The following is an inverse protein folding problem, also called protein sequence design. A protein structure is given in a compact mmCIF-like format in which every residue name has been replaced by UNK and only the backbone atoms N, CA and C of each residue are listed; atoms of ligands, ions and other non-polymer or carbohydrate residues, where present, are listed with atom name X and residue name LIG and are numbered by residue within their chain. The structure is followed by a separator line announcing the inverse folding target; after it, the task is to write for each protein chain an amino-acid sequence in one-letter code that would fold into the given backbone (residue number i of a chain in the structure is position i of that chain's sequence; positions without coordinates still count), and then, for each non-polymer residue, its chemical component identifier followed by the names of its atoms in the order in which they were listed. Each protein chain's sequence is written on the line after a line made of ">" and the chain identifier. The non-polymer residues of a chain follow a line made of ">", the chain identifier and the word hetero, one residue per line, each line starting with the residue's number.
data_IF_117185028665
#
_entry.id   IF_117185028665
#
_cell.length_a   1.000
_cell.length_b   1.000
_cell.length_c   1.000
_cell.angle_alpha   90.00
_cell.angle_beta   90.00
_cell.angle_gamma   90.00
#
_symmetry.space_group_name_H-M   'P 1'
#
loop_
_entity.id
_entity.type
_entity.pdbx_description
1 polymer ?
#
# COMPACT_ATOMS: atom_id res chain seq x y z
N UNK A 1 6.40 -5.83 1.55
CA UNK A 1 5.87 -5.00 2.65
C UNK A 1 6.65 -5.59 4.54
N UNK A 2 6.78 -6.89 4.23
CA UNK A 2 7.53 -7.29 5.50
C UNK A 2 8.74 -6.85 5.70
N UNK A 3 9.79 -7.00 4.35
CA UNK A 3 11.10 -6.78 4.81
C UNK A 3 11.34 -5.25 4.70
N UNK A 4 10.37 -4.08 4.00
CA UNK A 4 10.07 -2.91 4.14
C UNK A 4 10.03 -2.49 5.95
N UNK A 5 9.45 -3.24 6.33
CA UNK A 5 8.53 -2.93 7.76
C UNK A 5 10.20 -3.33 8.92
N UNK A 6 10.79 -4.23 8.17
CA UNK A 6 12.02 -4.66 9.07
C UNK A 6 13.36 -3.90 8.79
N UNK A 7 13.48 -3.30 7.87
CA UNK A 7 14.05 -1.83 7.42
C UNK A 7 13.65 -0.34 7.66
N UNK A 8 12.61 -0.77 8.47
CA UNK A 8 12.47 0.58 9.28
C UNK A 8 11.44 1.59 8.45
N UNK A 9 10.96 1.49 7.03
CA UNK A 9 10.13 1.58 5.62
C UNK A 9 8.85 1.54 6.39
N UNK A 10 7.99 3.01 6.26
CA UNK A 10 6.34 2.85 6.29
C UNK A 10 5.67 1.63 4.95
N UNK A 11 4.28 1.33 4.98
CA UNK A 11 4.28 1.23 3.71
C UNK A 11 2.31 0.40 4.56
N UNK A 12 1.36 1.17 3.46
CA UNK A 12 0.28 0.83 3.86
C UNK A 12 -0.48 0.37 1.81
N UNK A 13 -2.02 -0.01 2.13
CA UNK A 13 -2.69 -0.04 1.75
C UNK A 13 -3.72 0.81 1.04
N UNK A 14 -4.20 1.70 0.09
CA UNK A 14 -5.21 2.89 -0.06
C UNK A 14 -5.89 2.70 -1.12
N UNK A 15 -6.89 2.27 -1.33
CA UNK A 15 -7.86 1.40 -0.20
C UNK A 15 -7.82 0.09 -0.04
N UNK A 16 -8.57 -0.28 0.48
CA UNK A 16 -9.45 -1.56 0.43
C UNK A 16 -10.59 -1.46 0.29
N UNK A 17 -11.04 -2.07 -1.08
CA UNK A 17 -12.40 -2.24 -1.69
C UNK A 17 -13.56 -2.11 -0.72
N UNK A 18 -14.17 -0.70 -1.08
CA UNK A 18 -15.36 -0.97 -0.31
C UNK A 18 -16.79 -1.68 -0.39
N UNK A 19 -16.32 -2.53 -1.33
CA UNK A 19 -17.31 -3.86 -1.74
C UNK A 19 -16.86 -4.96 -0.88
N UNK A 20 -15.67 -5.01 -0.02
CA UNK A 20 -15.06 -5.65 1.18
C UNK A 20 -15.41 -5.94 2.25
N UNK A 21 -15.98 -4.29 2.34
CA UNK A 21 -16.38 -4.09 4.20
C UNK A 21 -18.11 -4.46 4.09
N UNK A 22 -17.85 -4.84 5.67
CA UNK A 22 -19.36 -5.31 6.36
C UNK A 22 -20.66 -4.32 6.09
N UNK A 23 -20.45 -3.41 6.36
CA UNK A 23 -21.68 -2.21 5.67
C UNK A 23 -21.98 -2.56 4.50
N UNK A 24 -20.86 -2.73 3.63
CA UNK A 24 -21.24 -1.86 2.04
C UNK A 24 -21.28 -3.15 1.05
N UNK A 25 -21.50 -4.74 1.66
CA UNK A 25 -21.33 -6.42 1.24
C UNK A 25 -22.45 -6.27 0.58
N UNK A 26 -22.27 -6.86 -0.99
CA UNK A 26 -23.21 -6.72 -1.66
C UNK A 26 -22.80 -8.17 -3.11
N UNK A 27 -23.60 -8.51 -3.78
CA UNK A 27 -23.35 -9.42 -5.08
C UNK A 27 -22.76 -8.91 -5.85
N UNK A 28 -21.61 -7.84 -5.86
CA UNK A 28 -20.69 -7.08 -6.79
C UNK A 28 -19.38 -8.11 -7.30
N UNK A 29 -19.62 -7.64 -8.96
CA UNK A 29 -18.28 -8.16 -9.31
C UNK A 29 -17.05 -7.05 -9.95
N UNK A 30 -16.41 -6.88 -9.22
CA UNK A 30 -15.52 -5.92 -9.37
C UNK A 30 -13.60 -6.75 -9.67
N UNK A 31 -13.46 -7.42 -10.75
CA UNK A 31 -12.49 -8.35 -10.62
C UNK A 31 -10.91 -7.03 -10.71
N UNK A 32 -11.37 -6.05 -11.52
CA UNK A 32 -10.16 -5.05 -11.34
C UNK A 32 -9.62 -4.22 -10.72
N UNK A 33 -10.77 -4.07 -9.95
CA UNK A 33 -10.74 -3.46 -8.26
C UNK A 33 -10.30 -4.32 -7.62
N UNK A 34 -10.67 -5.27 -7.22
CA UNK A 34 -9.29 -6.46 -6.53
C UNK A 34 -8.54 -6.91 -7.09
N UNK A 35 -7.91 -7.06 -8.18
CA UNK A 35 -6.59 -7.16 -8.68
C UNK A 35 -5.91 -6.04 -8.04
N UNK A 36 -6.33 -5.34 -8.44
CA UNK A 36 -5.46 -3.53 -7.95
C UNK A 36 -5.37 -3.61 -6.87
N UNK A 37 -6.13 -3.65 -5.68
CA UNK A 37 -6.07 -3.97 -4.35
C UNK A 37 -5.49 -4.74 -4.00
N UNK A 38 -4.81 -5.99 -4.49
CA UNK A 38 -4.01 -6.80 -4.00
C UNK A 38 -2.43 -6.67 -4.60
N UNK A 39 -2.38 -5.87 -5.64
CA UNK A 39 -0.91 -5.19 -6.00
C UNK A 39 -0.26 -4.11 -5.37
N UNK A 40 -1.36 -2.55 -4.99
CA UNK A 40 -0.57 -1.93 -4.78
C UNK A 40 -0.23 -1.75 -3.18
N UNK A 41 0.79 -0.95 -3.16
CA UNK A 41 1.64 -0.37 -2.21
C UNK A 41 1.58 1.61 -2.02
N UNK A 42 1.01 1.76 -1.16
CA UNK A 42 1.36 2.97 -0.73
C UNK A 42 2.75 3.23 0.19
N UNK A 43 4.07 3.87 -0.02
CA UNK A 43 5.50 3.93 0.18
C UNK A 43 5.39 5.79 0.99
N UNK A 44 6.29 5.97 1.61
CA UNK A 44 6.61 7.12 2.37
C UNK A 44 6.25 7.97 1.30
N UNK A 45 5.19 9.69 1.33
CA UNK A 45 5.31 10.73 0.41
C UNK A 45 4.83 11.66 1.48
N UNK A 46 6.22 12.25 2.25
CA UNK A 46 5.55 13.49 2.98
C UNK A 46 7.08 14.84 2.48
N UNK A 47 6.93 15.86 3.13
CA UNK A 47 8.10 16.72 2.40
C UNK A 47 9.06 16.91 3.39
N UNK A 48 8.88 15.59 4.67
CA UNK A 48 9.90 15.70 5.55
C UNK A 48 11.08 14.45 5.02
N UNK A 49 10.77 13.80 4.08
CA UNK A 49 11.53 13.15 3.58
C UNK A 49 13.32 13.50 2.90
N UNK A 50 14.29 13.13 3.79
CA UNK A 50 15.51 13.44 3.89
C UNK A 50 15.65 12.83 2.15
N UNK A 51 17.00 13.37 1.39
CA UNK A 51 17.43 12.12 0.19
C UNK A 51 17.81 11.10 1.07
N UNK A 52 18.78 10.64 1.61
CA UNK A 52 19.00 9.48 2.70
C UNK A 52 17.72 8.31 3.00
N UNK A 53 16.64 9.03 2.84
CA UNK A 53 15.23 8.15 3.54
C UNK A 53 14.93 7.78 1.82
N UNK A 54 14.82 8.35 0.91
CA UNK A 54 14.47 8.02 -0.44
C UNK A 54 15.47 7.25 -0.73
N UNK A 55 16.89 7.66 -0.89
CA UNK A 55 17.91 6.33 -1.80
C UNK A 55 17.37 5.36 -0.69
N UNK A 56 17.28 4.92 0.45
CA UNK A 56 16.94 3.50 1.28
C UNK A 56 15.72 3.25 0.99
N UNK A 57 14.53 3.96 0.63
CA UNK A 57 13.58 3.25 -0.24
C UNK A 57 13.57 2.49 -1.53
N UNK A 58 14.79 3.33 -2.37
CA UNK A 58 14.42 2.21 -3.85
C UNK A 58 15.86 1.27 -3.53
N UNK A 59 16.74 1.79 -2.79
CA UNK A 59 17.89 0.54 -2.79
C UNK A 59 17.41 -1.11 -2.02
N UNK A 60 16.67 -1.00 -1.17
CA UNK A 60 16.05 -1.81 -0.57
C UNK A 60 15.96 -3.63 -1.21
N UNK A 61 16.86 -4.56 -0.79
CA UNK A 61 16.72 -5.66 -1.58
C UNK A 61 15.66 -6.29 -0.86
#
# INVERSE_FOLDING_TARGET
>A
MREMKYSNIETGIHYIPIHKMQFYKGSYKLPITERIAKNIVSIPIHPNLSESDVDKIIKID
#
